data_IF_824341243480
#
_entry.id   IF_824341243480
#
_cell.length_a   1.000
_cell.length_b   1.000
_cell.length_c   1.000
_cell.angle_alpha   90.00
_cell.angle_beta   90.00
_cell.angle_gamma   90.00
#
_symmetry.space_group_name_H-M   'P 1'
#
loop_
_entity.id
_entity.type
_entity.pdbx_description
1 polymer ?
#
# COMPACT_ATOMS: atom_id res chain seq x y z
N UNK A 1 -47.05 11.32 36.91
CA UNK A 1 -46.20 11.63 35.76
C UNK A 1 -45.09 11.63 35.74
N UNK A 2 -44.50 11.70 37.36
CA UNK A 2 -42.89 12.11 37.11
C UNK A 2 -41.60 10.74 36.73
N UNK A 3 -42.34 9.53 37.27
CA UNK A 3 -41.32 8.55 37.41
C UNK A 3 -41.07 7.63 35.76
N UNK A 4 -42.60 8.30 34.77
CA UNK A 4 -42.21 8.01 33.16
C UNK A 4 -40.95 9.03 32.97
N UNK A 5 -41.11 10.18 33.30
CA UNK A 5 -40.00 11.45 32.67
C UNK A 5 -38.92 10.56 33.21
N UNK A 6 -38.33 10.27 34.61
CA UNK A 6 -37.06 9.85 34.81
C UNK A 6 -36.62 8.81 34.44
N UNK A 7 -37.76 7.77 33.68
CA UNK A 7 -37.22 6.21 33.24
C UNK A 7 -36.62 6.60 31.78
N UNK A 8 -37.93 7.80 30.83
CA UNK A 8 -37.43 8.08 29.85
C UNK A 8 -35.90 9.05 29.74
N UNK A 9 -35.74 9.73 30.59
CA UNK A 9 -34.23 10.46 30.40
C UNK A 9 -32.98 9.43 31.03
N UNK A 10 -33.23 8.44 31.78
CA UNK A 10 -32.51 7.53 31.98
C UNK A 10 -32.17 6.18 31.03
N UNK A 11 -33.08 6.13 30.60
CA UNK A 11 -33.16 5.48 29.12
C UNK A 11 -32.47 5.87 27.95
N UNK A 12 -32.70 7.33 27.86
CA UNK A 12 -32.11 8.26 26.82
C UNK A 12 -30.82 8.23 27.06
N UNK A 13 -29.87 8.69 28.20
CA UNK A 13 -28.78 8.83 28.56
C UNK A 13 -28.21 7.34 28.88
N UNK A 14 -28.53 6.63 29.20
CA UNK A 14 -28.72 5.44 29.09
C UNK A 14 -28.26 4.59 27.72
N UNK A 15 -29.00 5.17 26.72
CA UNK A 15 -28.61 4.89 25.60
C UNK A 15 -27.62 5.82 25.01
N UNK A 16 -27.24 6.73 25.48
CA UNK A 16 -25.90 8.10 25.12
C UNK A 16 -24.92 6.91 25.76
N UNK A 17 -24.90 6.30 26.50
CA UNK A 17 -23.62 5.77 27.33
C UNK A 17 -23.49 4.31 26.93
N UNK A 18 -24.45 3.56 25.91
CA UNK A 18 -24.12 2.13 25.98
C UNK A 18 -24.60 1.45 24.85
N UNK A 19 -25.02 2.86 23.70
CA UNK A 19 -25.06 2.35 22.44
C UNK A 19 -24.19 2.68 21.36
N UNK A 20 -23.28 1.12 21.37
CA UNK A 20 -22.40 0.30 20.68
C UNK A 20 -22.71 0.80 19.48
N UNK A 21 -21.78 1.38 18.44
CA UNK A 21 -21.88 1.90 16.99
C UNK A 21 -22.19 0.36 16.40
N UNK A 22 -22.98 0.02 15.89
CA UNK A 22 -23.14 -1.34 14.50
C UNK A 22 -21.56 -1.41 14.09
N UNK A 23 -21.28 -0.83 13.89
CA UNK A 23 -19.77 -1.16 13.07
C UNK A 23 -18.84 -1.86 14.28
N UNK A 24 -19.04 -1.22 15.10
CA UNK A 24 -18.11 -2.25 16.36
C UNK A 24 -18.49 -3.09 16.88
N UNK A 25 -19.53 -4.40 16.36
CA UNK A 25 -20.00 -5.66 16.00
C UNK A 25 -19.01 -6.26 15.01
N UNK A 26 -18.34 -5.07 14.20
CA UNK A 26 -17.12 -6.15 13.15
C UNK A 26 -15.81 -5.86 13.93
N UNK A 27 -15.27 -7.33 14.12
CA UNK A 27 -13.76 -7.01 14.42
C UNK A 27 -13.14 -6.38 13.77
N UNK A 28 -12.90 -6.31 12.65
CA UNK A 28 -12.03 -5.24 11.46
C UNK A 28 -12.18 -3.98 12.03
N UNK A 29 -13.11 -3.15 12.47
CA UNK A 29 -13.07 -1.68 12.49
C UNK A 29 -12.32 -1.62 14.35
N UNK A 30 -11.93 -2.62 14.44
CA UNK A 30 -10.80 -2.37 15.67
C UNK A 30 -11.23 -1.66 16.90
N UNK A 31 -13.23 -1.67 16.71
CA UNK A 31 -13.18 -0.37 17.78
C UNK A 31 -12.72 0.80 18.03
N UNK A 32 -12.33 1.16 16.19
CA UNK A 32 -11.75 2.74 16.33
C UNK A 32 -13.39 3.62 16.28
N UNK A 33 -12.82 5.06 17.07
CA UNK A 33 -13.61 6.05 17.09
C UNK A 33 -14.40 6.35 15.39
N UNK A 34 -15.44 7.02 14.99
CA UNK A 34 -15.89 7.08 13.91
C UNK A 34 -16.32 8.74 14.11
N UNK A 35 -16.20 9.26 12.74
CA UNK A 35 -17.68 10.59 12.83
C UNK A 35 -18.00 10.43 10.70
N UNK A 36 -19.29 11.18 11.43
CA UNK A 36 -20.44 11.45 10.19
C UNK A 36 -20.26 12.83 9.44
N UNK A 37 -18.99 13.03 10.42
CA UNK A 37 -19.27 15.06 9.99
C UNK A 37 -18.25 15.05 8.74
N UNK A 38 -17.35 13.99 8.26
CA UNK A 38 -16.05 14.01 7.35
C UNK A 38 -14.70 14.79 8.14
N UNK A 39 -15.17 15.20 9.07
CA UNK A 39 -13.75 15.40 9.93
C UNK A 39 -13.55 14.92 11.14
N UNK A 40 -12.30 14.37 11.82
CA UNK A 40 -12.23 13.80 12.83
C UNK A 40 -10.53 14.88 13.56
N UNK A 41 -10.31 14.86 14.97
CA UNK A 41 -9.61 15.64 15.81
C UNK A 41 -8.74 14.18 15.73
N UNK A 42 -7.29 14.17 15.16
CA UNK A 42 -6.30 13.26 15.28
C UNK A 42 -5.19 13.90 15.54
N UNK A 43 -4.54 13.90 16.49
CA UNK A 43 -3.50 14.54 17.23
C UNK A 43 -3.15 16.06 17.49
N UNK A 44 -2.42 16.48 16.81
CA UNK A 44 -2.66 18.02 16.44
C UNK A 44 -2.89 18.65 15.19
N UNK A 45 -3.36 17.84 14.33
CA UNK A 45 -4.36 17.87 13.27
C UNK A 45 -6.10 17.75 13.10
N UNK A 46 -6.66 18.72 12.43
CA UNK A 46 -8.65 18.18 11.95
C UNK A 46 -7.94 17.30 10.44
N UNK A 47 -8.00 16.12 10.86
CA UNK A 47 -8.10 15.14 9.30
C UNK A 47 -9.77 15.21 8.82
N UNK A 48 -10.00 16.14 7.79
CA UNK A 48 -11.23 16.06 6.63
C UNK A 48 -10.98 15.70 5.70
N UNK A 49 -11.86 15.07 4.97
CA UNK A 49 -12.25 14.69 3.79
C UNK A 49 -12.78 15.39 3.13
N UNK A 50 -11.09 16.35 1.79
CA UNK A 50 -11.19 17.58 1.29
C UNK A 50 -12.59 17.18 0.26
N UNK A 51 -11.85 15.88 -0.79
CA UNK A 51 -12.64 16.11 -1.74
C UNK A 51 -13.15 14.24 -1.89
N UNK A 52 -14.19 14.16 -2.53
CA UNK A 52 -14.63 13.07 -3.27
C UNK A 52 -14.78 13.07 -5.20
N UNK A 53 -13.88 12.15 -5.42
CA UNK A 53 -13.94 12.19 -6.90
C UNK A 53 -14.52 10.97 -7.68
N UNK A 54 -14.75 10.67 -8.65
CA UNK A 54 -15.14 9.44 -9.36
C UNK A 54 -15.34 9.76 -11.11
N UNK A 55 -14.67 9.23 -11.72
CA UNK A 55 -14.77 8.92 -13.12
C UNK A 55 -15.91 8.47 -13.53
N UNK A 56 -16.21 9.23 -14.60
CA UNK A 56 -17.94 8.87 -15.19
C UNK A 56 -17.94 8.58 -16.76
N UNK A 57 -16.86 8.16 -17.24
CA UNK A 57 -16.83 7.27 -18.54
C UNK A 57 -16.90 7.99 -19.95
N UNK A 58 -17.32 9.78 -19.55
CA UNK A 58 -16.87 10.58 -21.03
C UNK A 58 -15.33 11.93 -20.21
N UNK A 59 -14.77 11.38 -19.72
CA UNK A 59 -13.64 11.75 -19.25
C UNK A 59 -13.84 12.90 -17.99
N UNK A 60 -15.34 13.23 -17.86
CA UNK A 60 -15.46 14.12 -16.99
C UNK A 60 -15.36 13.23 -15.51
N UNK A 61 -14.83 14.46 -14.61
CA UNK A 61 -14.92 13.84 -13.13
C UNK A 61 -16.20 14.21 -12.75
N UNK A 62 -16.69 13.52 -11.95
CA UNK A 62 -17.62 14.29 -10.51
C UNK A 62 -16.94 14.04 -9.52
N UNK A 63 -17.18 15.49 -9.04
CA UNK A 63 -16.74 16.04 -7.65
C UNK A 63 -18.05 16.22 -6.32
N UNK A 64 -17.70 15.76 -5.21
CA UNK A 64 -18.08 15.87 -4.09
C UNK A 64 -17.13 16.66 -3.44
N UNK A 65 -17.23 17.97 -2.99
CA UNK A 65 -16.55 18.30 -1.73
C UNK A 65 -17.38 18.12 -0.90
N UNK A 66 -16.61 18.12 -0.01
CA UNK A 66 -17.39 18.01 1.83
C UNK A 66 -16.83 19.34 2.21
N UNK A 67 -18.13 20.20 2.53
CA UNK A 67 -17.63 21.67 3.03
C UNK A 67 -17.33 22.25 2.23
N UNK A 68 -17.51 22.32 0.75
CA UNK A 68 -17.49 23.22 0.06
C UNK A 68 -15.66 23.93 -0.20
N UNK A 69 -15.10 23.19 0.39
CA UNK A 69 -13.91 23.10 0.36
C UNK A 69 -12.67 22.82 -1.02
N UNK A 70 -13.05 22.41 -2.33
CA UNK A 70 -11.90 22.13 -3.41
C UNK A 70 -12.92 22.37 -4.13
N UNK A 71 -13.01 22.85 -5.78
CA UNK A 71 -13.65 22.42 -6.95
C UNK A 71 -12.54 21.47 -8.29
N UNK A 72 -10.68 21.80 -7.41
CA UNK A 72 -9.99 21.18 -7.86
C UNK A 72 -10.03 19.47 -7.25
N UNK A 73 -9.84 18.72 -8.53
CA UNK A 73 -9.57 17.30 -8.50
C UNK A 73 -7.66 17.20 -8.16
N UNK A 74 -7.25 16.97 -7.16
CA UNK A 74 -5.59 16.79 -6.77
C UNK A 74 -5.28 15.21 -7.82
N UNK A 75 -4.23 15.09 -8.31
CA UNK A 75 -3.99 13.97 -9.22
C UNK A 75 -4.67 13.54 -10.66
N UNK A 76 -5.67 14.83 -10.62
CA UNK A 76 -6.75 14.71 -11.87
C UNK A 76 -6.25 13.12 -12.82
N UNK A 77 -5.10 13.71 -13.02
CA UNK A 77 -4.41 13.22 -14.35
C UNK A 77 -4.79 11.09 -14.22
N UNK A 78 -4.64 10.85 -12.54
CA UNK A 78 -5.15 9.37 -12.53
C UNK A 78 -6.12 9.41 -12.58
N UNK A 79 -7.10 10.18 -12.37
CA UNK A 79 -8.92 9.83 -12.20
C UNK A 79 -9.21 9.41 -14.12
N UNK A 80 -8.84 10.87 -14.95
CA UNK A 80 -9.12 10.65 -15.88
C UNK A 80 -8.54 9.72 -16.95
N UNK A 81 -7.00 9.27 -16.88
CA UNK A 81 -6.72 8.34 -17.19
C UNK A 81 -7.30 6.95 -16.97
N UNK A 82 -7.99 6.91 -16.32
CA UNK A 82 -8.21 5.79 -15.71
C UNK A 82 -9.37 4.76 -17.16
N UNK A 83 -8.93 3.48 -17.28
CA UNK A 83 -9.41 2.70 -18.28
C UNK A 83 -10.57 2.52 -17.77
N UNK A 84 -11.69 2.30 -19.14
CA UNK A 84 -12.76 1.82 -19.45
C UNK A 84 -13.33 0.96 -18.60
N UNK A 85 -12.49 -0.26 -18.35
CA UNK A 85 -12.84 -1.29 -17.66
C UNK A 85 -12.84 -1.08 -15.95
N UNK A 86 -12.26 0.24 -15.45
CA UNK A 86 -12.30 0.37 -14.42
C UNK A 86 -13.10 1.48 -13.57
N UNK A 87 -14.07 1.40 -12.48
CA UNK A 87 -14.72 2.60 -11.76
C UNK A 87 -14.03 2.89 -10.59
N UNK A 88 -13.35 3.96 -10.09
CA UNK A 88 -12.71 4.68 -9.44
C UNK A 88 -12.84 5.83 -8.97
N UNK A 89 -12.93 5.61 -7.32
CA UNK A 89 -13.43 6.71 -6.67
C UNK A 89 -12.04 7.31 -5.62
N UNK A 90 -11.58 8.67 -5.79
CA UNK A 90 -10.92 8.77 -5.17
C UNK A 90 -11.13 9.98 -3.86
N UNK A 91 -10.33 9.56 -2.68
CA UNK A 91 -11.02 9.95 -1.34
C UNK A 91 -9.93 11.10 -1.08
N UNK A 92 -9.49 12.09 -0.87
CA UNK A 92 -8.63 12.90 -0.69
C UNK A 92 -8.29 13.78 0.96
N UNK A 93 -7.70 13.82 1.85
CA UNK A 93 -7.48 14.26 3.35
C UNK A 93 -6.79 15.35 3.20
N UNK A 94 -7.33 16.00 4.14
CA UNK A 94 -6.64 17.69 4.58
C UNK A 94 -5.90 17.46 5.75
N UNK A 95 -5.11 18.33 6.35
CA UNK A 95 -4.41 19.27 5.50
C UNK A 95 -3.68 18.41 4.52
N UNK A 96 -3.29 17.13 4.11
CA UNK A 96 -2.34 17.21 2.90
C UNK A 96 -1.01 16.28 3.18
N UNK A 97 -0.64 15.64 2.21
CA UNK A 97 0.62 14.88 2.58
C UNK A 97 1.91 15.10 3.11
N UNK A 98 1.55 16.42 3.62
CA UNK A 98 3.05 16.97 4.18
C UNK A 98 2.90 16.58 5.99
N UNK A 99 1.53 16.76 6.02
CA UNK A 99 1.19 16.64 7.73
C UNK A 99 0.34 15.63 7.94
N UNK A 100 -0.05 14.46 6.99
CA UNK A 100 -1.06 13.73 7.08
C UNK A 100 0.21 12.43 6.35
N UNK A 101 -0.08 10.95 7.02
CA UNK A 101 0.79 9.78 6.80
C UNK A 101 -0.41 8.80 6.85
N UNK A 102 -1.18 8.47 6.11
CA UNK A 102 -2.27 7.24 5.87
C UNK A 102 -0.94 6.24 6.03
N UNK A 103 -1.16 5.40 7.03
CA UNK A 103 -0.12 4.25 7.69
C UNK A 103 -1.03 2.73 7.05
N UNK A 104 -2.26 3.06 7.35
CA UNK A 104 -3.51 1.66 6.63
C UNK A 104 -4.36 1.90 7.04
N UNK A 105 -5.31 1.56 5.81
CA UNK A 105 -6.62 1.81 5.31
C UNK A 105 -7.58 0.80 5.09
N UNK A 106 -8.55 0.45 5.55
CA UNK A 106 -9.97 -0.18 5.12
C UNK A 106 -10.61 0.43 4.70
N UNK A 107 -11.88 -0.36 3.80
CA UNK A 107 -12.99 0.14 2.86
C UNK A 107 -13.89 -0.85 3.08
N UNK A 108 -15.11 -0.39 3.72
CA UNK A 108 -16.25 -1.30 3.85
C UNK A 108 -16.94 -0.77 3.00
N UNK A 109 -17.94 -1.85 2.58
CA UNK A 109 -19.46 -1.58 2.09
C UNK A 109 -20.46 -1.31 3.50
N UNK A 110 -21.07 -0.03 3.40
CA UNK A 110 -21.94 1.06 4.47
C UNK A 110 -22.84 0.24 5.06
N UNK A 111 -23.96 -0.52 4.04
CA UNK A 111 -24.87 -1.41 4.40
C UNK A 111 -24.15 -2.49 4.90
N UNK A 112 -23.58 -3.39 4.33
CA UNK A 112 -23.09 -4.82 5.01
C UNK A 112 -22.19 -4.40 6.40
N UNK A 113 -21.06 -3.50 6.22
CA UNK A 113 -20.25 -3.48 7.40
C UNK A 113 -19.24 -4.43 7.06
N UNK A 114 -19.43 -5.05 5.76
CA UNK A 114 -18.16 -6.22 4.95
C UNK A 114 -17.09 -5.30 4.32
N UNK A 115 -15.66 -5.73 4.49
CA UNK A 115 -14.60 -5.24 3.42
C UNK A 115 -14.96 -5.21 2.37
N UNK A 116 -14.99 -4.44 1.72
CA UNK A 116 -15.13 -4.07 -0.03
C UNK A 116 -15.18 -5.61 -0.74
N UNK A 117 -13.38 -6.26 -0.48
CA UNK A 117 -12.83 -7.24 -1.30
C UNK A 117 -13.68 -8.34 -1.00
N UNK A 118 -14.06 -8.55 0.32
CA UNK A 118 -15.02 -9.69 1.05
C UNK A 118 -16.63 -9.58 0.26
N UNK A 119 -16.69 -8.28 -0.10
CA UNK A 119 -18.35 -8.60 -0.82
C UNK A 119 -18.22 -8.97 -1.93
N UNK A 120 -17.11 -8.48 -2.79
CA UNK A 120 -16.96 -9.29 -3.92
C UNK A 120 -15.02 -8.80 -4.37
N UNK A 121 -14.92 -10.01 -5.47
CA UNK A 121 -13.19 -9.99 -5.59
C UNK A 121 -12.89 -8.95 -6.45
N UNK A 122 -14.24 -8.15 -7.18
CA UNK A 122 -14.53 -6.98 -8.07
C UNK A 122 -13.51 -5.48 -7.65
N UNK A 123 -13.95 -5.54 -6.34
CA UNK A 123 -13.39 -4.48 -5.48
C UNK A 123 -12.00 -4.48 -4.53
N UNK A 124 -11.82 -3.52 -4.44
CA UNK A 124 -10.55 -3.33 -4.22
C UNK A 124 -10.23 -1.37 -3.56
N UNK A 125 -9.19 -1.31 -2.76
CA UNK A 125 -8.62 0.09 -2.68
C UNK A 125 -6.90 0.27 -2.30
N UNK A 126 -6.41 1.40 -2.66
CA UNK A 126 -4.78 1.51 -2.10
C UNK A 126 -4.86 3.07 -1.53
N UNK A 127 -3.76 3.34 -0.90
CA UNK A 127 -3.33 4.93 -0.61
C UNK A 127 -2.11 4.85 -1.81
N UNK A 128 -2.50 5.96 -2.62
CA UNK A 128 -2.05 6.39 -3.66
C UNK A 128 -0.66 7.38 -3.09
N UNK A 129 -0.88 8.28 -2.29
CA UNK A 129 -0.20 9.40 -1.79
C UNK A 129 -0.76 9.00 -0.24
N UNK A 130 0.63 10.01 0.75
CA UNK A 130 0.26 9.73 2.00
C UNK A 130 -1.25 10.69 2.72
N UNK A 131 -1.78 11.17 1.55
CA UNK A 131 -3.23 11.26 2.07
C UNK A 131 -4.13 11.07 1.22
N UNK A 132 -4.17 10.33 0.20
CA UNK A 132 -4.88 9.84 -0.72
C UNK A 132 -5.09 8.29 -1.06
N UNK A 133 -6.31 8.27 -1.21
CA UNK A 133 -6.97 6.67 -1.00
C UNK A 133 -8.33 6.60 -2.54
N UNK A 134 -7.57 5.63 -3.20
CA UNK A 134 -8.27 5.29 -4.36
C UNK A 134 -9.01 3.83 -4.26
N UNK A 135 -10.24 3.64 -4.35
CA UNK A 135 -11.14 2.96 -4.52
C UNK A 135 -11.35 2.11 -5.57
N UNK A 136 -11.76 0.96 -6.15
CA UNK A 136 -11.46 0.23 -7.56
C UNK A 136 -12.93 -0.76 -7.25
N UNK A 137 -13.18 -0.88 -8.22
CA UNK A 137 -14.11 -1.69 -9.10
C UNK A 137 -14.18 -1.93 -10.24
N UNK A 138 -13.62 -3.31 -10.53
CA UNK A 138 -13.29 -4.68 -11.90
C UNK A 138 -14.66 -4.61 -12.40
N UNK A 139 -14.59 -4.00 -13.95
CA UNK A 139 -16.34 -4.41 -14.29
C UNK A 139 -17.57 -3.95 -13.47
N UNK A 140 -17.47 -3.85 -12.28
CA UNK A 140 -18.81 -3.34 -11.30
C UNK A 140 -18.48 -1.57 -10.44
N UNK A 141 -19.81 -1.19 -10.49
CA UNK A 141 -19.97 0.25 -9.90
C UNK A 141 -19.67 -0.06 -8.54
N UNK A 142 -18.34 1.33 -7.68
CA UNK A 142 -18.28 1.26 -6.44
C UNK A 142 -19.69 1.60 -5.57
N UNK A 143 -19.51 0.91 -4.41
CA UNK A 143 -21.13 1.22 -4.05
C UNK A 143 -21.46 2.90 -3.23
N UNK A 144 -22.54 3.24 -3.18
CA UNK A 144 -22.79 4.40 -3.22
C UNK A 144 -21.99 5.23 -1.61
N UNK A 145 -21.97 4.37 -1.12
CA UNK A 145 -21.78 4.72 0.58
C UNK A 145 -20.82 3.82 0.92
N UNK A 146 -19.50 3.78 1.45
CA UNK A 146 -18.58 3.60 2.37
C UNK A 146 -18.45 3.71 3.49
N UNK A 147 -17.56 3.11 4.56
CA UNK A 147 -17.32 3.23 6.04
C UNK A 147 -15.84 2.96 5.02
N UNK A 148 -15.02 4.17 5.71
CA UNK A 148 -13.36 4.33 5.18
C UNK A 148 -12.71 4.56 6.60
N UNK A 149 -12.54 3.78 6.87
CA UNK A 149 -11.70 3.19 8.25
C UNK A 149 -9.92 3.65 8.29
N UNK A 150 -9.15 4.20 8.55
CA UNK A 150 -8.10 4.90 9.28
C UNK A 150 -7.17 4.29 10.41
N UNK A 151 -5.21 4.22 9.79
CA UNK A 151 -4.77 4.37 10.86
C UNK A 151 -3.71 5.17 10.48
N UNK A 152 -3.16 6.55 11.00
CA UNK A 152 -2.70 7.52 10.05
C UNK A 152 -1.48 8.26 11.58
N UNK A 153 -0.48 8.70 10.85
CA UNK A 153 0.20 9.32 11.64
C UNK A 153 -0.26 11.34 11.39
N UNK A 154 -0.01 11.72 12.11
CA UNK A 154 -0.58 13.48 12.34
C UNK A 154 0.05 14.58 12.73
N UNK A 155 1.06 14.91 12.00
CA UNK A 155 2.40 15.52 12.43
C UNK A 155 1.58 17.38 12.46
N UNK A 156 2.61 17.77 13.36
CA UNK A 156 2.57 19.08 13.47
C UNK A 156 2.93 19.97 12.71
N UNK A 157 3.90 19.54 11.61
CA UNK A 157 4.67 20.89 11.02
C UNK A 157 5.37 19.85 10.13
N UNK A 158 5.38 20.29 9.00
CA UNK A 158 5.76 19.62 7.82
C UNK A 158 7.26 19.41 7.23
N UNK A 159 7.83 19.32 8.34
CA UNK A 159 9.21 19.12 8.66
C UNK A 159 9.71 17.58 8.15
N UNK A 160 10.15 17.47 7.04
CA UNK A 160 10.91 16.10 6.51
C UNK A 160 12.61 16.54 5.87
N UNK A 161 13.09 15.79 6.67
CA UNK A 161 14.52 15.68 6.64
C UNK A 161 15.07 14.56 5.63
N UNK A 162 15.73 14.82 4.59
CA UNK A 162 16.01 14.21 3.68
C UNK A 162 17.36 13.70 3.31
N UNK A 163 17.90 12.68 3.38
CA UNK A 163 19.45 12.16 3.53
C UNK A 163 19.68 10.71 2.53
N UNK A 164 20.35 11.07 1.16
CA UNK A 164 21.04 10.08 0.74
C UNK A 164 21.75 8.58 1.15
N UNK A 165 21.03 7.68 0.55
CA UNK A 165 21.76 6.05 1.17
C UNK A 165 23.05 5.89 0.51
N UNK A 166 24.16 6.88 0.62
CA UNK A 166 25.58 6.41 0.41
C UNK A 166 26.28 6.82 1.70
N UNK A 167 26.76 5.48 2.46
CA UNK A 167 28.11 5.77 3.35
C UNK A 167 28.67 7.18 3.44
N UNK A 168 28.49 8.21 4.33
CA UNK A 168 29.07 9.43 4.35
C UNK A 168 27.98 10.68 4.49
N UNK A 169 26.71 10.42 3.51
CA UNK A 169 25.79 11.31 3.69
C UNK A 169 25.39 11.70 5.01
N UNK A 170 24.94 13.10 5.11
CA UNK A 170 25.02 14.07 6.59
C UNK A 170 23.62 14.27 5.89
N UNK A 171 22.81 14.58 7.16
CA UNK A 171 21.45 15.60 7.61
C UNK A 171 21.85 16.28 9.11
N UNK A 172 21.66 17.13 9.27
CA UNK A 172 21.47 18.37 10.45
C UNK A 172 19.90 18.11 11.04
N UNK A 173 19.75 17.79 12.04
CA UNK A 173 18.19 18.03 12.85
C UNK A 173 18.55 18.88 13.90
N UNK A 174 17.14 18.80 14.31
CA UNK A 174 16.90 19.63 16.07
C UNK A 174 18.18 18.62 16.91
N UNK A 175 19.13 19.42 17.08
CA UNK A 175 19.93 18.00 18.49
C UNK A 175 20.92 18.28 17.83
N UNK A 176 21.66 17.63 16.55
CA UNK A 176 22.22 17.15 16.24
C UNK A 176 22.56 16.73 15.00
N UNK A 177 23.92 15.53 14.45
CA UNK A 177 23.84 15.37 13.02
C UNK A 177 23.74 13.86 13.10
N UNK A 178 22.71 13.33 11.54
CA UNK A 178 22.70 11.57 11.26
C UNK A 178 23.29 11.72 10.12
N UNK A 179 24.42 11.22 10.36
CA UNK A 179 25.68 10.76 9.30
C UNK A 179 25.34 9.06 8.65
N UNK A 180 24.90 8.86 7.22
CA UNK A 180 24.65 7.67 6.96
C UNK A 180 26.39 6.53 6.85
N UNK A 181 26.60 6.10 8.25
CA UNK A 181 27.95 4.83 8.32
C UNK A 181 28.29 3.99 7.29
N UNK A 182 27.42 2.94 7.65
CA UNK A 182 27.24 1.87 6.65
C UNK A 182 25.84 1.69 6.18
N UNK A 183 26.28 0.82 4.96
CA UNK A 183 24.58 0.11 4.11
C UNK A 183 25.01 -1.58 3.85
N UNK A 184 23.86 -1.76 3.59
CA UNK A 184 24.34 -3.65 3.34
C UNK A 184 23.01 -3.76 2.57
N UNK A 185 23.07 -4.66 1.30
CA UNK A 185 22.45 -4.87 1.04
C UNK A 185 21.88 -6.28 1.39
N UNK A 186 20.15 -6.54 1.23
CA UNK A 186 19.96 -7.59 1.90
C UNK A 186 19.42 -7.22 3.53
N UNK A 187 18.26 -7.82 3.83
CA UNK A 187 18.64 -7.78 5.28
C UNK A 187 19.22 -8.62 6.45
N UNK A 188 20.00 -7.67 6.91
CA UNK A 188 20.88 -7.74 8.18
C UNK A 188 21.10 -6.90 9.31
N UNK A 189 21.01 -8.08 10.71
CA UNK A 189 21.66 -7.33 11.72
C UNK A 189 22.50 -6.64 11.73
N UNK A 190 22.75 -5.68 12.62
CA UNK A 190 24.19 -5.06 13.12
C UNK A 190 24.36 -5.21 14.93
N UNK A 191 25.59 -5.50 14.99
CA UNK A 191 26.25 -5.49 15.85
C UNK A 191 27.65 -5.06 15.93
N UNK A 192 27.75 -4.16 16.93
CA UNK A 192 28.84 -3.97 17.53
C UNK A 192 30.44 -4.36 17.46
N UNK A 193 30.27 -5.81 17.24
CA UNK A 193 31.86 -6.58 17.51
C UNK A 193 31.76 -7.32 16.32
N UNK A 194 30.80 -7.05 15.48
CA UNK A 194 30.40 -8.40 14.10
C UNK A 194 30.48 -7.36 12.81
N UNK A 195 29.63 -6.35 13.47
CA UNK A 195 29.23 -5.31 11.89
C UNK A 195 27.57 -6.18 11.55
N UNK A 196 27.76 -5.80 9.88
CA UNK A 196 26.67 -6.47 9.62
C UNK A 196 26.77 -7.83 9.24
N UNK A 197 25.86 -8.80 9.71
CA UNK A 197 25.93 -9.85 9.92
C UNK A 197 23.82 -10.65 9.30
N UNK A 198 24.17 -11.84 9.06
CA UNK A 198 22.50 -12.01 8.27
C UNK A 198 21.55 -12.50 9.25
N UNK A 199 20.60 -12.27 9.38
CA UNK A 199 19.46 -12.39 10.16
C UNK A 199 18.49 -13.70 9.91
N UNK A 200 18.73 -13.87 8.39
CA UNK A 200 18.11 -15.26 8.09
C UNK A 200 19.05 -16.26 7.32
N UNK A 201 18.87 -17.69 7.47
CA UNK A 201 19.51 -18.45 6.92
C UNK A 201 19.24 -18.42 5.22
N UNK A 202 18.07 -17.42 4.61
CA UNK A 202 17.80 -16.85 3.06
C UNK A 202 17.70 -15.73 3.32
N UNK A 203 18.84 -14.36 2.44
CA UNK A 203 18.75 -13.06 2.46
C UNK A 203 17.58 -12.87 1.94
N UNK A 204 17.25 -11.82 1.99
CA UNK A 204 15.61 -11.02 1.20
C UNK A 204 16.77 -9.54 0.60
N UNK A 205 15.80 -9.81 -0.59
CA UNK A 205 15.88 -8.48 -1.48
C UNK A 205 15.70 -7.36 -0.79
N UNK A 206 16.01 -6.86 0.38
CA UNK A 206 15.73 -5.49 1.35
C UNK A 206 17.35 -4.78 1.33
N UNK A 207 17.22 -4.13 2.50
CA UNK A 207 18.07 -3.30 2.84
C UNK A 207 18.16 -3.00 3.69
N UNK A 208 19.74 -2.27 4.65
CA UNK A 208 20.16 -1.91 6.12
C UNK A 208 21.05 -0.88 6.10
N UNK A 209 20.02 -0.08 6.63
CA UNK A 209 21.25 1.25 6.72
C UNK A 209 21.30 1.79 8.33
N UNK A 210 22.45 1.18 8.58
CA UNK A 210 23.50 2.37 10.29
C UNK A 210 23.82 3.68 9.99
N UNK A 211 23.07 4.04 10.89
CA UNK A 211 23.20 5.94 10.78
C UNK A 211 24.64 5.83 12.20
N UNK A 212 24.92 7.32 12.00
CA UNK A 212 26.00 7.68 13.35
C UNK A 212 25.47 8.89 13.55
N UNK A 213 25.29 8.84 15.02
CA UNK A 213 24.37 10.09 15.55
C UNK A 213 25.23 11.06 16.53
N UNK A 214 25.78 12.39 15.95
CA UNK A 214 26.01 13.25 16.91
C UNK A 214 25.67 14.59 17.39
N UNK A 215 25.22 14.75 18.62
CA UNK A 215 24.45 15.85 19.65
C UNK A 215 23.74 15.52 20.80
N UNK A 216 23.23 16.17 21.00
CA UNK A 216 22.30 15.96 22.26
C UNK A 216 21.19 15.52 21.00
N UNK A 217 20.70 14.09 22.07
CA UNK A 217 19.66 13.31 21.73
C UNK A 217 18.24 14.13 22.30
N UNK A 218 17.15 14.11 21.57
CA UNK A 218 15.68 14.94 21.99
C UNK A 218 14.76 14.13 22.41
N UNK A 219 14.93 12.68 22.65
CA UNK A 219 14.27 11.80 23.15
C UNK A 219 13.08 11.03 22.43
N UNK A 220 12.91 11.76 20.88
CA UNK A 220 11.37 11.17 20.27
C UNK A 220 12.20 10.62 19.22
N UNK A 221 11.88 9.05 19.21
CA UNK A 221 12.10 8.20 17.59
C UNK A 221 11.91 9.12 16.64
N UNK A 222 12.66 8.22 15.50
CA UNK A 222 12.49 9.21 13.98
C UNK A 222 12.23 8.14 13.26
N UNK A 223 10.94 8.52 12.65
CA UNK A 223 10.49 7.41 11.73
C UNK A 223 11.54 7.38 10.64
N UNK A 224 11.81 6.59 9.72
CA UNK A 224 12.64 6.36 8.40
C UNK A 224 11.96 5.72 7.51
N UNK A 225 11.51 6.50 6.61
CA UNK A 225 11.16 6.36 4.92
C UNK A 225 11.51 6.13 4.03
N UNK A 226 12.06 4.85 3.30
CA UNK A 226 12.48 4.73 1.94
C UNK A 226 11.65 5.62 0.91
N UNK A 227 12.37 6.20 0.09
CA UNK A 227 11.43 6.61 -1.52
C UNK A 227 12.43 6.54 -2.43
N UNK A 228 11.78 5.94 -3.71
CA UNK A 228 12.46 5.49 -4.66
C UNK A 228 12.69 6.40 -5.50
N UNK A 229 13.96 5.90 -6.41
CA UNK A 229 13.91 6.94 -7.96
C UNK A 229 12.64 7.09 -8.55
N UNK A 230 11.54 6.48 -8.79
CA UNK A 230 10.27 6.83 -8.82
C UNK A 230 9.16 7.79 -7.96
N UNK A 231 9.99 7.95 -6.75
CA UNK A 231 8.98 8.57 -5.66
C UNK A 231 8.18 8.21 -4.82
N UNK A 232 7.98 6.90 -4.88
CA UNK A 232 7.40 5.91 -4.12
C UNK A 232 7.70 5.73 -3.09
N UNK A 233 7.26 5.81 -1.85
CA UNK A 233 7.11 5.91 -0.32
C UNK A 233 7.23 4.73 0.47
N UNK A 234 7.99 3.77 0.77
CA UNK A 234 7.85 2.81 1.52
C UNK A 234 6.58 3.02 2.88
N UNK A 235 5.66 1.98 2.90
CA UNK A 235 4.45 2.04 4.09
C UNK A 235 5.57 1.72 5.06
N UNK A 236 5.27 1.99 5.94
CA UNK A 236 5.60 1.92 7.48
C UNK A 236 7.32 2.02 7.30
N UNK A 237 7.62 3.70 7.60
CA UNK A 237 8.63 3.25 8.45
C UNK A 237 9.22 3.08 9.42
N UNK A 238 10.29 3.05 9.57
CA UNK A 238 11.08 2.37 10.91
C UNK A 238 11.37 3.26 11.94
N UNK A 239 10.70 3.21 12.91
CA UNK A 239 10.96 3.58 14.29
C UNK A 239 12.05 3.57 14.75
N UNK A 240 13.34 4.16 14.69
CA UNK A 240 14.56 4.34 15.28
C UNK A 240 15.32 5.71 16.42
N UNK A 241 15.65 4.66 17.69
CA UNK A 241 16.30 5.41 18.25
C UNK A 241 17.94 5.06 18.42
N UNK A 242 18.56 5.87 19.18
CA UNK A 242 20.18 5.61 19.10
C UNK A 242 19.86 5.37 20.53
N UNK A 243 21.20 4.33 20.81
CA UNK A 243 21.04 3.41 21.67
C UNK A 243 21.62 4.33 22.86
N UNK A 244 21.30 4.08 24.09
CA UNK A 244 21.53 5.15 25.10
C UNK A 244 23.61 4.93 25.35
N UNK A 245 23.63 4.24 24.92
CA UNK A 245 25.28 4.30 25.02
C UNK A 245 26.14 4.23 23.62
N UNK A 246 25.63 4.29 22.51
CA UNK A 246 25.94 4.28 21.21
C UNK A 246 25.59 5.73 19.98
N UNK A 247 27.17 5.99 19.57
CA UNK A 247 26.63 6.82 18.50
C UNK A 247 25.94 6.55 17.43
N UNK A 248 25.42 5.26 17.24
CA UNK A 248 24.62 4.41 16.24
C UNK A 248 23.75 4.59 16.40
N UNK A 249 22.83 4.71 15.42
CA UNK A 249 21.33 4.44 15.17
C UNK A 249 20.52 3.37 13.67
N UNK A 250 20.40 2.24 14.46
CA UNK A 250 19.62 1.15 13.39
C UNK A 250 20.14 0.35 14.04
N UNK A 251 20.14 -0.88 12.98
CA UNK A 251 19.96 -0.55 11.60
C UNK A 251 18.32 -0.45 10.68
N UNK A 252 18.14 0.42 10.26
CA UNK A 252 17.04 0.81 9.29
C UNK A 252 16.73 -0.37 8.79
N UNK A 253 15.62 -0.87 8.33
CA UNK A 253 15.59 -1.79 7.39
C UNK A 253 14.53 -1.34 6.65
N UNK A 254 14.74 -1.76 5.03
CA UNK A 254 13.82 -1.38 4.10
C UNK A 254 13.90 -2.74 3.27
N UNK A 255 12.63 -2.91 2.74
CA UNK A 255 12.66 -4.07 1.47
C UNK A 255 13.27 -3.69 0.19
N UNK A 256 13.24 -2.40 0.20
CA UNK A 256 13.79 -2.12 -0.79
C UNK A 256 15.21 -2.11 -1.43
N UNK A 257 15.80 -3.01 -2.51
CA UNK A 257 17.23 -2.83 -2.91
C UNK A 257 17.52 -1.46 -2.83
N UNK A 258 19.48 -1.35 -2.57
CA UNK A 258 19.66 -0.08 -2.18
C UNK A 258 19.56 0.76 -3.88
N UNK A 259 19.81 -0.21 -4.56
CA UNK A 259 19.69 0.50 -6.12
C UNK A 259 18.56 1.13 -6.53
N UNK A 260 17.40 1.06 -5.99
CA UNK A 260 16.10 1.50 -6.35
C UNK A 260 15.71 2.79 -5.25
N UNK A 261 16.40 2.76 -4.24
CA UNK A 261 16.29 3.96 -3.37
C UNK A 261 17.57 4.92 -3.68
N UNK A 262 16.29 6.19 -3.98
CA UNK A 262 16.69 7.55 -4.29
C UNK A 262 17.52 8.09 -2.85
N UNK A 263 16.44 8.55 -2.30
CA UNK A 263 16.68 8.86 -0.62
C UNK A 263 15.67 8.19 0.64
N UNK A 264 16.38 8.77 1.74
CA UNK A 264 15.75 8.48 2.77
C UNK A 264 14.67 9.98 4.05
N UNK A 265 13.27 9.69 3.70
CA UNK A 265 12.88 10.61 4.43
C UNK A 265 12.92 10.60 6.66
N UNK A 266 13.39 11.20 6.63
CA UNK A 266 12.84 11.27 8.44
C UNK A 266 12.61 12.45 8.68
N UNK A 267 11.69 11.56 9.79
CA UNK A 267 10.84 12.40 10.04
C UNK A 267 10.63 11.79 11.88
N UNK A 268 10.28 13.17 12.88
CA UNK A 268 9.99 12.56 14.48
C UNK A 268 9.26 11.68 14.53
N UNK A 269 8.90 10.89 14.94
CA UNK A 269 7.80 9.95 15.24
C UNK A 269 6.72 10.50 15.73
N UNK A 270 5.47 10.25 15.51
CA UNK A 270 4.21 10.17 16.08
C UNK A 270 3.23 9.50 16.29
N UNK A 271 2.96 9.36 17.42
CA UNK A 271 1.78 8.28 17.90
C UNK A 271 0.60 7.93 16.34
N UNK A 272 -0.09 6.70 16.02
CA UNK A 272 -0.70 6.47 15.34
C UNK A 272 -2.41 6.72 15.68
N UNK A 273 -2.97 7.04 14.93
CA UNK A 273 -4.39 7.39 15.48
C UNK A 273 -4.77 6.93 14.56
N UNK A 274 -6.08 5.82 14.85
CA UNK A 274 -7.30 5.08 14.46
C UNK A 274 -8.28 5.79 14.59
N UNK A 275 -9.64 5.41 13.34
CA UNK A 275 -10.65 6.28 13.38
C UNK A 275 -11.43 5.69 11.69
N UNK A 276 -12.45 5.92 12.23
CA UNK A 276 -13.00 5.70 10.79
C UNK A 276 -14.05 6.98 10.44
N UNK A 277 -14.79 7.09 9.50
CA UNK A 277 -15.81 7.73 8.33
C UNK A 277 -17.22 6.77 8.21
N UNK A 278 -17.81 7.17 9.02
CA UNK A 278 -19.19 6.40 8.56
C UNK A 278 -19.99 6.69 7.62
N UNK A 279 -20.00 6.32 6.24
CA UNK A 279 -20.94 6.58 5.29
C UNK A 279 -20.68 7.36 4.60
N UNK A 280 -19.60 7.76 4.20
CA UNK A 280 -18.84 8.79 3.50
C UNK A 280 -19.48 8.31 1.59
N UNK A 281 -20.35 9.22 1.53
CA UNK A 281 -20.99 9.30 0.22
C UNK A 281 -20.06 9.47 -1.26
N UNK A 282 -20.68 8.64 -2.06
CA UNK A 282 -19.20 8.87 -3.11
C UNK A 282 -20.65 9.22 -4.17
N UNK A 283 -19.67 9.85 -5.81
CA UNK A 283 -20.96 10.53 -6.51
C UNK A 283 -21.42 8.47 -7.21
N UNK A 284 -22.87 9.42 -7.22
CA UNK A 284 -23.92 7.61 -7.63
C UNK A 284 -23.00 7.44 -8.69
N UNK A 285 -23.66 5.93 -8.99
CA UNK A 285 -23.27 5.23 -9.77
C UNK A 285 -23.79 5.78 -11.46
N UNK A 286 -23.65 5.24 -12.52
CA UNK A 286 -24.54 5.72 -13.49
C UNK A 286 -25.06 4.09 -14.76
N UNK A 287 -25.10 3.99 -13.78
CA UNK A 287 -25.32 2.03 -14.65
C UNK A 287 -24.47 1.99 -16.17
N UNK A 288 -23.51 1.84 -15.43
CA UNK A 288 -21.89 2.06 -16.65
C UNK A 288 -22.03 0.70 -17.59
N UNK A 289 -21.78 0.59 -18.81
CA UNK A 289 -21.13 -0.68 -19.31
C UNK A 289 -19.96 -0.61 -18.89
N UNK A 290 -19.03 -1.84 -18.68
CA UNK A 290 -17.70 -1.73 -18.95
C UNK A 290 -17.17 -2.58 -19.75
N UNK A 291 -16.19 -2.29 -20.55
CA UNK A 291 -15.13 -2.77 -21.38
C UNK A 291 -14.91 -4.17 -20.06
N UNK A 292 -13.90 -4.74 -21.19
CA UNK A 292 -13.86 -6.12 -20.88
C UNK A 292 -11.98 -5.05 -20.50
N UNK A 293 -11.11 -6.02 -19.09
CA UNK A 293 -9.99 -5.56 -19.04
C UNK A 293 -9.00 -5.70 -20.07
N UNK A 294 -7.87 -5.40 -20.22
CA UNK A 294 -6.81 -5.31 -21.45
C UNK A 294 -6.16 -6.98 -20.69
N UNK A 295 -5.48 -7.29 -22.07
CA UNK A 295 -4.70 -7.80 -21.76
C UNK A 295 -2.90 -7.66 -21.97
N UNK A 296 -2.07 -8.20 -20.97
CA UNK A 296 -1.08 -8.01 -20.55
C UNK A 296 0.16 -8.86 -21.69
N UNK A 297 1.38 -8.48 -21.66
CA UNK A 297 1.84 -9.05 -22.28
C UNK A 297 3.55 -8.93 -22.22
N UNK A 298 4.01 -9.72 -21.58
CA UNK A 298 5.61 -10.48 -20.98
C UNK A 298 6.55 -11.04 -21.77
N UNK A 299 7.34 -10.28 -22.36
CA UNK A 299 8.20 -11.29 -23.74
C UNK A 299 9.71 -11.09 -22.90
N UNK A 300 9.83 -12.47 -22.94
CA UNK A 300 10.80 -13.51 -22.19
C UNK A 300 11.68 -14.14 -23.09
N UNK A 301 12.05 -13.96 -24.80
CA UNK A 301 12.69 -14.05 -25.47
C UNK A 301 14.65 -13.75 -24.88
N UNK A 302 14.40 -12.62 -23.94
CA UNK A 302 15.74 -12.79 -23.59
C UNK A 302 16.57 -13.30 -22.59
N UNK A 303 15.44 -13.99 -22.05
CA UNK A 303 15.91 -14.64 -21.09
C UNK A 303 14.46 -14.22 -19.37
N UNK A 304 15.66 -14.02 -18.61
CA UNK A 304 15.37 -13.18 -17.00
C UNK A 304 14.43 -11.74 -17.41
N UNK A 305 13.16 -11.34 -16.72
CA UNK A 305 13.05 -10.13 -16.95
C UNK A 305 12.06 -9.80 -15.90
N UNK A 306 12.05 -8.29 -15.41
CA UNK A 306 11.23 -7.92 -14.61
C UNK A 306 10.75 -6.51 -15.40
N UNK A 307 9.07 -5.90 -14.69
CA UNK A 307 8.67 -4.53 -15.31
C UNK A 307 7.25 -4.55 -14.71
N UNK A 308 6.84 -3.46 -15.29
CA UNK A 308 5.25 -3.16 -15.10
C UNK A 308 4.44 -2.98 -16.26
N UNK A 309 3.41 -3.77 -15.77
CA UNK A 309 2.47 -3.55 -17.39
C UNK A 309 1.32 -2.40 -16.74
N UNK A 310 1.33 -1.73 -17.73
CA UNK A 310 0.90 -0.43 -17.52
C UNK A 310 -0.80 0.15 -18.11
N UNK A 311 -0.58 -1.39 -19.33
CA UNK A 311 -2.20 -1.29 -19.65
C UNK A 311 -2.93 -1.78 -18.93
N UNK A 312 -3.03 -2.15 -17.76
CA UNK A 312 -3.62 -2.34 -16.45
C UNK A 312 -3.86 -0.65 -15.58
N UNK A 313 -3.10 0.15 -16.00
CA UNK A 313 -3.51 1.67 -15.41
C UNK A 313 -4.87 1.70 -14.92
N UNK A 314 -5.11 2.59 -13.91
CA UNK A 314 -4.00 2.63 -12.86
C UNK A 314 -3.76 1.61 -11.89
N UNK A 315 -4.11 0.66 -12.41
CA UNK A 315 -3.88 -0.72 -11.92
C UNK A 315 -2.59 -0.95 -12.29
N UNK A 316 -1.09 -0.97 -11.12
CA UNK A 316 0.00 -1.16 -11.59
C UNK A 316 0.00 -2.85 -11.83
N UNK A 317 0.61 -3.46 -11.78
CA UNK A 317 1.04 -4.91 -12.04
C UNK A 317 2.47 -5.10 -12.47
N UNK A 318 2.96 -5.11 -11.17
CA UNK A 318 4.46 -5.51 -11.45
C UNK A 318 5.06 -7.24 -11.53
N UNK A 319 5.93 -7.42 -12.62
CA UNK A 319 6.06 -9.10 -13.09
C UNK A 319 7.85 -9.33 -12.53
N UNK A 320 7.94 -9.92 -12.49
CA UNK A 320 9.34 -11.09 -12.61
C UNK A 320 9.07 -12.21 -13.00
N UNK A 321 10.14 -12.85 -13.98
CA UNK A 321 10.16 -13.83 -14.49
C UNK A 321 11.74 -14.09 -14.21
N UNK A 322 12.14 -15.69 -13.39
CA UNK A 322 13.36 -15.87 -12.82
C UNK A 322 13.34 -17.54 -13.36
N UNK A 323 14.60 -17.73 -13.77
CA UNK A 323 15.37 -18.74 -13.91
C UNK A 323 15.12 -19.60 -12.73
N UNK A 324 14.85 -20.94 -12.79
CA UNK A 324 14.84 -21.89 -11.03
C UNK A 324 13.55 -21.84 -10.55
N UNK A 325 13.49 -22.42 -9.48
CA UNK A 325 12.76 -22.07 -8.33
C UNK A 325 13.65 -21.67 -6.98
N UNK A 326 12.86 -20.83 -5.91
CA UNK A 326 13.38 -20.29 -5.49
C UNK A 326 12.26 -20.86 -4.01
N UNK A 327 12.61 -21.53 -3.09
CA UNK A 327 11.69 -21.92 -2.21
C UNK A 327 11.45 -20.50 -0.72
N UNK A 328 10.99 -19.83 -1.00
CA UNK A 328 10.82 -18.67 -0.11
C UNK A 328 9.29 -18.26 0.82
N UNK A 329 9.47 -17.69 1.76
CA UNK A 329 8.45 -16.81 2.25
C UNK A 329 8.28 -15.74 1.35
N UNK A 330 7.24 -15.30 1.39
CA UNK A 330 6.66 -14.00 0.83
C UNK A 330 6.66 -13.20 1.92
N UNK A 331 7.46 -12.36 1.27
CA UNK A 331 6.79 -10.93 2.13
C UNK A 331 6.84 -9.73 0.90
N UNK A 332 5.68 -8.96 1.54
CA UNK A 332 5.36 -7.49 0.88
C UNK A 332 4.76 -5.98 1.71
N UNK A 333 5.32 -5.48 1.05
CA UNK A 333 4.72 -3.99 1.57
C UNK A 333 4.72 -2.88 0.26
N UNK A 334 3.64 -3.08 -0.63
CA UNK A 334 3.99 -1.70 -1.09
C UNK A 334 3.44 -2.29 -2.97
N UNK A 335 3.41 -1.07 -3.61
CA UNK A 335 3.03 -1.63 -4.77
C UNK A 335 4.39 -1.89 -5.70
N UNK A 336 5.46 -1.42 -5.50
CA UNK A 336 6.83 -1.52 -6.61
C UNK A 336 7.47 -2.69 -6.11
N UNK A 337 7.06 -3.35 -4.47
CA UNK A 337 7.94 -4.43 -3.90
C UNK A 337 7.81 -5.64 -4.55
N UNK A 338 8.71 -6.37 -4.60
CA UNK A 338 8.25 -7.65 -5.69
C UNK A 338 8.37 -8.46 -4.43
N UNK A 339 7.69 -9.73 -4.65
CA UNK A 339 7.54 -11.31 -4.24
C UNK A 339 9.14 -11.00 -4.02
N UNK A 340 9.25 -11.54 -2.58
CA UNK A 340 11.11 -11.33 -1.76
C UNK A 340 10.77 -13.07 -1.94
N UNK A 341 11.87 -13.90 -2.90
CA UNK A 341 12.03 -15.55 -2.55
C UNK A 341 13.61 -15.17 -1.45
N UNK A 342 13.94 -16.08 -0.80
CA UNK A 342 14.53 -16.29 -0.07
C UNK A 342 15.36 -17.54 -0.11
N UNK A 343 16.43 -18.00 -0.65
CA UNK A 343 17.35 -19.33 -0.82
C UNK A 343 17.52 -19.03 -2.12
N UNK A 344 19.13 -20.10 -2.63
CA UNK A 344 19.29 -20.43 -3.42
C UNK A 344 18.19 -21.20 -4.63
N UNK A 345 18.61 -20.52 -6.26
CA UNK A 345 17.69 -20.87 -7.16
C UNK A 345 18.50 -22.18 -7.67
N UNK A 346 17.31 -23.30 -7.26
CA UNK A 346 17.29 -24.74 -7.98
C UNK A 346 16.97 -24.85 -9.01
N UNK A 347 17.24 -26.28 -10.17
CA UNK A 347 16.38 -26.18 -11.26
C UNK A 347 16.63 -25.22 -12.28
N UNK A 348 17.66 -24.43 -12.51
CA UNK A 348 17.73 -23.22 -13.79
C UNK A 348 17.15 -24.05 -14.72
N UNK A 349 17.76 -25.16 -15.21
CA UNK A 349 17.81 -25.56 -16.59
C UNK A 349 16.61 -26.37 -16.78
N UNK A 350 15.80 -26.33 -15.79
CA UNK A 350 14.40 -27.17 -15.87
C UNK A 350 13.08 -26.59 -15.32
N UNK A 351 13.52 -25.30 -14.81
CA UNK A 351 12.10 -24.52 -13.87
C UNK A 351 12.26 -23.19 -14.43
N UNK A 352 11.28 -22.34 -14.53
CA UNK A 352 11.28 -21.28 -14.01
C UNK A 352 9.99 -20.72 -13.33
N UNK A 353 9.86 -19.29 -12.42
CA UNK A 353 9.13 -18.41 -11.91
C UNK A 353 8.51 -17.20 -12.31
N UNK A 354 7.09 -17.42 -12.23
CA UNK A 354 6.53 -16.20 -12.84
C UNK A 354 6.07 -15.57 -11.20
N UNK A 355 6.72 -14.61 -10.89
CA UNK A 355 6.02 -13.58 -9.58
C UNK A 355 5.66 -12.40 -10.25
N UNK A 356 4.20 -12.09 -9.86
CA UNK A 356 3.56 -11.13 -9.86
C UNK A 356 3.13 -10.62 -8.80
N UNK A 357 3.08 -8.83 -8.70
CA UNK A 357 2.10 -8.01 -7.34
C UNK A 357 1.52 -7.54 -7.98
N UNK A 358 0.54 -7.44 -7.40
CA UNK A 358 -0.89 -6.26 -7.34
C UNK A 358 -0.82 -5.38 -6.15
N UNK A 359 -1.02 -4.13 -6.13
CA UNK A 359 -1.42 -3.23 -5.05
C UNK A 359 -2.97 -2.70 -5.07
N UNK A 360 -3.56 -2.61 -4.26
CA UNK A 360 -4.73 -1.61 -4.00
C UNK A 360 -6.08 -2.81 -4.78
N UNK A 361 -5.83 -4.10 -5.17
CA UNK A 361 -7.08 -5.03 -5.03
C UNK A 361 -7.05 -6.10 -4.64
N UNK A 362 -7.71 -6.54 -3.39
CA UNK A 362 -7.96 -7.99 -2.26
C UNK A 362 -7.66 -9.08 -3.00
N UNK A 363 -7.66 -9.48 -4.25
CA UNK A 363 -7.41 -10.46 -5.56
C UNK A 363 -8.33 -10.57 -6.19
N UNK A 364 -7.22 -9.67 -7.64
CA UNK A 364 -7.67 -10.00 -8.90
C UNK A 364 -7.47 -11.78 -9.61
N UNK A 365 -8.56 -12.14 -9.90
CA UNK A 365 -8.06 -13.62 -10.70
C UNK A 365 -7.33 -12.96 -11.81
N UNK A 366 -6.07 -13.04 -11.51
CA UNK A 366 -5.47 -13.17 -12.69
C UNK A 366 -5.37 -14.46 -13.48
N UNK A 367 -5.05 -14.50 -14.62
CA UNK A 367 -5.18 -16.13 -15.58
C UNK A 367 -3.88 -15.72 -16.24
N UNK A 368 -2.89 -16.66 -16.62
CA UNK A 368 -1.83 -16.29 -17.58
C UNK A 368 -1.87 -17.74 -18.25
N UNK A 369 -1.16 -17.41 -19.18
CA UNK A 369 -0.72 -18.18 -20.46
C UNK A 369 0.76 -18.04 -20.97
N UNK A 370 1.34 -19.12 -21.67
CA UNK A 370 2.76 -19.18 -22.40
C UNK A 370 2.75 -19.43 -23.57
N UNK A 371 3.12 -18.63 -24.16
CA UNK A 371 3.43 -19.07 -25.64
C UNK A 371 4.78 -19.93 -25.71
N UNK A 372 4.48 -20.91 -26.74
CA UNK A 372 5.87 -21.79 -26.50
C UNK A 372 6.56 -21.28 -27.65
N UNK A 373 7.86 -21.03 -27.45
CA UNK A 373 8.98 -20.35 -28.74
C UNK A 373 8.94 -21.40 -29.91
N UNK A 374 8.79 -22.21 -29.76
CA UNK A 374 8.82 -23.12 -30.73
C UNK A 374 7.41 -23.40 -32.42
N UNK A 375 6.53 -23.37 -30.93
CA UNK A 375 4.98 -24.24 -32.00
C UNK A 375 4.20 -22.79 -31.80
N UNK A 376 4.55 -21.36 -31.66
CA UNK A 376 3.36 -20.71 -31.39
C UNK A 376 2.02 -20.71 -31.21
N UNK A 377 2.01 -21.87 -30.49
CA UNK A 377 0.88 -22.71 -29.24
C UNK A 377 1.19 -21.97 -28.11
N UNK A 378 -0.24 -21.69 -27.13
CA UNK A 378 -0.40 -20.95 -26.43
C UNK A 378 -0.92 -22.19 -25.59
N UNK A 379 -0.67 -22.35 -24.03
CA UNK A 379 -0.87 -22.76 -23.08
C UNK A 379 -1.09 -22.33 -21.97
N UNK A 380 -1.90 -22.87 -20.94
CA UNK A 380 -2.83 -22.40 -19.57
C UNK A 380 -2.04 -22.46 -18.56
N UNK A 381 -1.55 -21.75 -17.67
CA UNK A 381 -0.81 -21.98 -16.38
C UNK A 381 -2.13 -22.19 -15.11
N UNK A 382 -1.62 -23.65 -14.72
CA UNK A 382 -2.95 -23.50 -13.83
C UNK A 382 -2.56 -22.84 -12.40
N UNK A 383 -3.37 -22.43 -11.89
CA UNK A 383 -3.69 -21.35 -10.88
C UNK A 383 -3.02 -21.60 -10.07
N UNK A 384 -2.25 -20.69 -9.33
CA UNK A 384 -1.49 -20.76 -7.69
C UNK A 384 -1.24 -19.19 -7.34
N UNK A 385 -2.11 -19.33 -6.44
CA UNK A 385 -2.89 -18.40 -5.76
C UNK A 385 -2.39 -18.28 -4.12
N UNK A 386 -1.84 -16.68 -4.01
CA UNK A 386 -1.52 -16.77 -2.61
C UNK A 386 -2.06 -15.07 -1.87
N UNK A 387 -3.26 -14.92 -1.35
CA UNK A 387 -3.60 -13.43 -1.22
C UNK A 387 -2.74 -13.16 0.42
N UNK A 388 -2.08 -12.06 0.42
CA UNK A 388 -0.88 -11.80 1.65
C UNK A 388 -1.86 -10.32 2.22
N UNK A 389 -2.40 -10.49 2.60
CA UNK A 389 -3.44 -9.25 3.43
C UNK A 389 -4.48 -9.00 2.50
N UNK A 390 -4.89 -7.73 2.97
CA UNK A 390 -6.21 -7.47 3.09
C UNK A 390 -6.60 -6.68 1.32
N UNK A 391 -5.94 -6.46 0.80
CA UNK A 391 -5.15 -5.18 0.26
C UNK A 391 -3.98 -5.69 -1.20
N UNK A 392 -3.33 -6.59 -0.77
CA UNK A 392 -2.28 -6.71 -1.72
C UNK A 392 -2.47 -8.26 -2.35
N UNK A 393 -2.33 -8.62 -3.11
CA UNK A 393 -2.20 -9.84 -3.84
C UNK A 393 -0.69 -9.79 -4.43
N UNK A 394 0.09 -10.95 -4.45
CA UNK A 394 1.07 -12.00 -4.68
C UNK A 394 0.80 -13.29 -5.15
N UNK A 395 1.05 -13.46 -6.70
CA UNK A 395 1.02 -14.51 -7.17
C UNK A 395 2.36 -15.32 -7.61
N UNK A 396 2.74 -16.32 -7.19
CA UNK A 396 4.08 -16.79 -7.49
C UNK A 396 3.83 -18.31 -7.75
N UNK A 397 4.55 -18.83 -9.36
CA UNK A 397 3.93 -20.18 -9.82
C UNK A 397 5.49 -20.10 -10.57
N UNK A 398 5.71 -21.38 -9.84
CA UNK A 398 7.13 -22.60 -10.41
C UNK A 398 6.37 -23.16 -11.99
N UNK A 399 7.00 -23.19 -12.97
CA UNK A 399 6.59 -23.88 -14.27
C UNK A 399 7.47 -24.77 -14.11
N UNK A 400 7.01 -25.97 -14.28
CA UNK A 400 8.39 -27.44 -14.85
C UNK A 400 8.64 -27.60 -16.36
N UNK A 401 9.06 -25.95 -16.71
CA UNK A 401 9.39 -26.22 -17.80
C UNK A 401 10.89 -25.07 -18.19
N UNK A 402 12.35 -25.56 -19.44
CA UNK A 402 13.05 -24.14 -19.09
C UNK A 402 12.92 -22.68 -19.86
N UNK A 403 12.86 -21.56 -19.11
CA UNK A 403 12.63 -20.31 -19.70
C UNK A 403 12.62 -20.65 -21.18
N UNK A 404 13.97 -20.68 -21.55
CA UNK A 404 14.32 -20.49 -22.83
C UNK A 404 13.24 -21.04 -23.93
N UNK A 405 12.10 -21.72 -23.89
CA UNK A 405 11.44 -22.57 -24.49
C UNK A 405 9.89 -21.44 -24.42
N UNK A 406 9.96 -20.37 -23.83
CA UNK A 406 8.83 -19.29 -23.69
C UNK A 406 9.38 -18.10 -23.73
N UNK A 407 8.72 -18.37 -25.29
CA UNK A 407 8.51 -16.54 -25.85
C UNK A 407 8.21 -15.49 -25.56
N UNK A 408 6.58 -15.91 -24.40
CA UNK A 408 5.77 -14.48 -24.12
C UNK A 408 4.94 -14.89 -23.29
N UNK A 409 4.58 -14.37 -22.12
CA UNK A 409 3.62 -14.74 -21.45
C UNK A 409 2.24 -13.96 -21.48
N UNK A 410 0.97 -14.50 -21.69
CA UNK A 410 -0.47 -13.51 -21.56
C UNK A 410 -0.93 -13.39 -20.12
N UNK A 411 -0.78 -11.71 -19.84
CA UNK A 411 -1.60 -11.92 -18.71
C UNK A 411 -3.05 -11.57 -18.86
N UNK A 412 -3.96 -12.02 -18.22
CA UNK A 412 -5.53 -11.08 -18.33
C UNK A 412 -6.02 -11.38 -17.46
N UNK A 413 -6.85 -10.41 -16.65
CA UNK A 413 -8.07 -10.38 -15.39
C UNK A 413 -9.25 -11.28 -16.13
N UNK A 414 -9.45 -12.27 -15.16
CA UNK A 414 -11.00 -12.73 -15.08
C UNK A 414 -12.13 -12.21 -14.43
N UNK A 415 -12.31 -11.34 -14.74
CA UNK A 415 -13.32 -10.14 -14.20
C UNK A 415 -14.87 -11.02 -14.05
N UNK A 416 -15.24 -11.43 -12.78
CA UNK A 416 -16.02 -12.28 -12.24
C UNK A 416 -17.70 -11.76 -13.06
#
# INVERSE_FOLDING_TARGET
>A
MGLIAVCAIMLGLGRVFFYEHPAHQFPAYGRAPYTTAYRYQAGPNTIAIRSIARNRYDGAIHLISAGGLSTQVPHVDQLIECAKWLDVVQIELTPGPELVEIVDSRVFDHESRTLLNHVSYAYGWRVTDTNLIQVYGMGKEVPEKLDVWLRLRSYPDDTVYSIGVTPGSEIAIPGGTIRVAEVKEGYSGWSKGVGFHPTALSGGSGSAILFEWQGNWRGKSITCTAVTDLGERMPYGESLKPEWNGNFIGPAWTRCSLALIDHLELRFHYEEQKFFYDGVRVPPPVERKFDPPPIGMIKTDQGEVAGVLHEFAPLLIHYRIEEGHTGGIISQIGSSMWLERSGPHRERDTTFSILVNEWGIGAMPLAFRLQDANLSTWSPVANGVRAIGDNCFAFDKVIERPLAEVKSIELTISAP
#
